data_IF_727502747542
#
_entry.id   IF_727502747542
#
_cell.length_a   1.000
_cell.length_b   1.000
_cell.length_c   1.000
_cell.angle_alpha   90.00
_cell.angle_beta   90.00
_cell.angle_gamma   90.00
#
_symmetry.space_group_name_H-M   'P 1'
#
loop_
_entity.id
_entity.type
_entity.pdbx_description
1 polymer ?
#
# COMPACT_ATOMS: atom_id res chain seq x y z
N UNK A 1 -2.74 -7.81 -14.67
CA UNK A 1 -1.61 -8.47 -14.02
C UNK A 1 -0.28 -7.47 -13.81
N UNK A 2 0.60 -8.21 -14.94
CA UNK A 2 2.11 -7.39 -14.81
C UNK A 2 2.23 -5.76 -13.75
N UNK A 3 1.69 -5.45 -13.51
CA UNK A 3 1.42 -4.05 -12.53
C UNK A 3 2.26 -4.96 -10.78
N UNK A 4 1.66 -5.99 -10.71
CA UNK A 4 1.52 -6.79 -9.44
C UNK A 4 3.45 -6.91 -9.10
N UNK A 5 3.72 -7.32 -9.80
CA UNK A 5 5.28 -7.58 -10.22
C UNK A 5 6.13 -6.20 -10.01
N UNK A 6 5.85 -5.31 -11.18
CA UNK A 6 6.49 -4.20 -11.03
C UNK A 6 6.62 -3.28 -9.52
N UNK A 7 5.02 -3.28 -8.91
CA UNK A 7 5.00 -2.91 -7.60
C UNK A 7 5.73 -3.14 -6.62
N UNK A 8 5.72 -4.69 -6.56
CA UNK A 8 6.71 -5.54 -5.62
C UNK A 8 7.91 -5.23 -5.93
N UNK A 9 8.49 -5.22 -7.06
CA UNK A 9 10.22 -4.92 -7.04
C UNK A 9 10.55 -3.87 -6.72
N UNK A 10 9.32 -2.75 -6.85
CA UNK A 10 9.78 -1.53 -6.43
C UNK A 10 9.85 -1.21 -4.98
N UNK A 11 8.75 -2.07 -4.04
CA UNK A 11 8.33 -1.91 -3.01
C UNK A 11 9.50 -2.72 -1.85
N UNK A 12 10.02 -3.92 -2.26
CA UNK A 12 11.15 -4.39 -2.05
C UNK A 12 12.26 -3.34 -2.14
N UNK A 13 12.94 -2.89 -3.51
CA UNK A 13 13.76 -1.77 -3.44
C UNK A 13 13.39 -0.56 -2.41
N UNK A 14 12.56 0.38 -2.43
CA UNK A 14 12.41 1.36 -1.51
C UNK A 14 11.73 1.44 -0.80
N UNK A 15 11.07 0.52 -0.30
CA UNK A 15 9.50 0.91 0.49
C UNK A 15 9.02 2.05 1.02
N UNK A 16 8.38 2.19 -0.08
CA UNK A 16 7.89 3.04 -0.15
C UNK A 16 6.48 3.69 -0.43
N UNK A 17 5.70 2.06 -0.32
CA UNK A 17 4.73 1.86 -0.86
C UNK A 17 3.58 2.09 0.84
N UNK A 18 3.03 3.11 1.03
CA UNK A 18 2.22 3.46 2.34
C UNK A 18 0.82 3.03 2.23
N UNK A 19 0.34 2.09 3.31
CA UNK A 19 -0.74 1.68 3.24
C UNK A 19 -1.68 2.26 4.28
N UNK A 20 -3.26 2.16 4.17
CA UNK A 20 -3.97 2.81 4.90
C UNK A 20 -5.14 1.43 5.21
N UNK A 21 -5.24 1.11 6.67
CA UNK A 21 -6.43 0.20 6.81
C UNK A 21 -7.20 0.40 6.62
N UNK A 22 -7.96 -0.33 5.82
CA UNK A 22 -9.71 0.13 5.48
C UNK A 22 -10.97 -1.25 5.78
N UNK A 23 -12.17 -0.99 5.79
CA UNK A 23 -13.16 -1.83 5.74
C UNK A 23 -13.17 -3.16 4.70
N UNK A 24 -13.59 -2.04 3.00
CA UNK A 24 -13.78 -2.62 2.09
C UNK A 24 -13.37 -1.72 0.73
N UNK A 25 -13.09 -2.33 -0.24
CA UNK A 25 -12.97 -1.56 -1.86
C UNK A 25 -13.64 -0.20 -2.01
N UNK A 26 -14.94 0.04 -1.31
CA UNK A 26 -15.70 0.60 -1.66
C UNK A 26 -15.31 2.02 -0.94
N UNK A 27 -15.40 1.43 0.10
CA UNK A 27 -14.54 2.79 1.12
C UNK A 27 -13.34 2.96 1.12
N UNK A 28 -12.44 2.27 0.41
CA UNK A 28 -11.20 3.12 -0.48
C UNK A 28 -11.52 4.08 -1.19
N UNK A 29 -12.86 3.55 -2.28
CA UNK A 29 -12.48 4.21 -4.01
C UNK A 29 -13.55 5.86 -2.76
N UNK A 30 -14.47 5.44 -1.83
CA UNK A 30 -14.70 6.80 -1.36
C UNK A 30 -14.28 7.79 -0.27
N UNK A 31 -12.32 7.34 -0.04
CA UNK A 31 -11.78 7.76 1.00
C UNK A 31 -12.22 7.80 2.51
N UNK A 32 -12.67 6.82 2.64
CA UNK A 32 -13.07 6.65 3.80
C UNK A 32 -11.94 5.86 4.96
N UNK A 33 -11.07 5.41 4.40
CA UNK A 33 -9.65 4.57 5.05
C UNK A 33 -9.11 5.45 5.91
N UNK A 34 -9.56 6.63 6.76
CA UNK A 34 -8.42 7.95 7.64
C UNK A 34 -7.21 8.21 6.29
N UNK A 35 -6.58 8.80 6.68
CA UNK A 35 -5.59 10.30 6.23
C UNK A 35 -4.71 9.99 6.97
N UNK A 36 -3.87 9.03 7.41
CA UNK A 36 -2.62 9.17 7.95
C UNK A 36 -1.93 7.39 7.70
N UNK A 37 -1.10 7.07 7.20
CA UNK A 37 -0.72 5.99 6.71
C UNK A 37 -0.30 4.92 8.10
N UNK A 38 -1.08 4.13 8.05
CA UNK A 38 -0.43 2.86 8.59
C UNK A 38 1.33 2.24 8.87
N UNK A 39 1.53 1.48 10.09
CA UNK A 39 2.82 0.57 9.90
C UNK A 39 3.13 -0.20 8.80
N UNK A 40 1.68 -0.64 8.51
CA UNK A 40 1.95 -1.59 7.63
C UNK A 40 2.87 -1.11 5.80
N UNK A 41 3.42 -1.91 5.07
CA UNK A 41 3.91 -1.05 4.19
C UNK A 41 3.71 -2.14 2.90
N UNK A 42 3.25 -2.00 1.47
CA UNK A 42 2.65 -2.92 0.40
C UNK A 42 4.31 -3.67 0.88
N UNK A 43 4.64 -5.03 0.22
CA UNK A 43 5.46 -5.63 -0.06
C UNK A 43 6.69 -5.73 1.12
N UNK A 44 6.64 -5.15 2.27
CA UNK A 44 7.60 -5.40 3.46
C UNK A 44 7.78 -6.69 4.03
N UNK A 45 8.36 -7.32 4.41
CA UNK A 45 8.78 -8.91 5.42
C UNK A 45 8.01 -8.13 6.32
N UNK A 46 8.62 -7.45 7.33
CA UNK A 46 7.93 -7.06 8.67
C UNK A 46 6.60 -7.06 8.82
N UNK A 47 5.51 -7.39 7.44
CA UNK A 47 3.88 -7.46 7.78
C UNK A 47 3.85 -8.96 7.93
N UNK A 48 4.95 -9.71 7.79
CA UNK A 48 4.62 -11.03 8.10
C UNK A 48 3.59 -11.46 9.75
N UNK A 49 2.95 -12.18 9.67
CA UNK A 49 2.27 -12.11 11.64
C UNK A 49 1.76 -10.81 11.88
N UNK A 50 1.89 -9.83 11.25
CA UNK A 50 1.27 -8.30 11.93
C UNK A 50 0.21 -7.94 11.09
N UNK A 51 0.52 -7.86 9.99
CA UNK A 51 -0.90 -7.36 8.77
C UNK A 51 -1.96 -8.16 9.06
N UNK A 52 -3.06 -7.66 9.33
CA UNK A 52 -4.78 -8.22 9.34
C UNK A 52 -5.71 -7.17 8.69
N UNK A 53 -5.95 -7.53 7.62
CA UNK A 53 -7.09 -6.87 7.07
C UNK A 53 -6.99 -6.50 5.68
N UNK A 54 -8.05 -5.49 4.89
CA UNK A 54 -7.79 -4.79 3.75
C UNK A 54 -6.98 -3.68 3.92
N UNK A 55 -5.94 -3.65 3.06
CA UNK A 55 -4.98 -2.13 3.02
C UNK A 55 -5.44 -1.40 1.87
N UNK A 56 -5.89 -0.41 1.82
CA UNK A 56 -5.62 0.61 0.26
C UNK A 56 -3.88 0.98 0.10
N UNK A 57 -3.81 1.08 -0.72
CA UNK A 57 -2.47 1.33 -1.14
C UNK A 57 -2.69 2.65 -2.88
N UNK A 58 -1.98 3.71 -1.87
CA UNK A 58 -2.13 5.32 -3.12
C UNK A 58 -1.18 4.90 -3.63
N UNK A 59 -0.75 5.07 -4.77
CA UNK A 59 0.09 4.59 -6.18
C UNK A 59 0.18 6.01 -6.98
N UNK A 60 1.68 6.66 -7.43
CA UNK A 60 1.43 7.73 -8.44
C UNK A 60 1.23 6.78 -9.55
N UNK A 61 0.93 7.82 -10.86
CA UNK A 61 0.64 7.46 -12.49
C UNK A 61 1.95 6.60 -12.78
N UNK A 62 3.08 6.76 -12.43
CA UNK A 62 4.05 6.60 -12.86
C UNK A 62 5.53 6.42 -11.58
N UNK A 63 6.98 5.62 -12.06
CA UNK A 63 7.06 5.22 -11.00
C UNK A 63 8.32 6.47 -10.92
N UNK A 64 8.65 6.55 -9.40
CA UNK A 64 8.46 5.70 -7.96
C UNK A 64 7.03 6.06 -7.99
N UNK A 65 6.21 4.52 -8.07
CA UNK A 65 4.86 4.42 -7.75
C UNK A 65 4.57 4.29 -6.08
N UNK A 66 4.96 3.90 -5.33
CA UNK A 66 5.31 3.81 -4.08
C UNK A 66 5.05 5.49 -3.79
N UNK A 67 4.45 5.70 -2.50
CA UNK A 67 4.43 7.07 -2.05
C UNK A 67 4.24 7.53 -0.39
N UNK A 68 5.26 7.83 0.58
CA UNK A 68 4.68 7.65 1.61
C UNK A 68 4.73 9.50 2.36
N UNK A 69 4.67 10.36 1.66
CA UNK A 69 5.17 11.64 1.93
C UNK A 69 3.58 12.47 1.65
#
# INVERSE_FOLDING_TARGET
HGRSVTYYVEAVTQDNFGSMKCDDYEAAVDKKCGNTYSSVRMGADSNADKAEGIFYVPVNSESPYGNIN
#
